data_IF_964843215760
#
_entry.id   IF_964843215760
#
_cell.length_a   1.000
_cell.length_b   1.000
_cell.length_c   1.000
_cell.angle_alpha   90.00
_cell.angle_beta   90.00
_cell.angle_gamma   90.00
#
_symmetry.space_group_name_H-M   'P 1'
#
loop_
_entity.id
_entity.type
_entity.pdbx_description
1 polymer ?
#
# COMPACT_ATOMS: atom_id res chain seq x y z
N UNK A 1 5.76 1.67 -20.64
CA UNK A 1 4.76 2.94 -20.65
C UNK A 1 4.55 3.94 -19.70
N UNK A 2 4.89 4.81 -19.97
CA UNK A 2 4.58 6.09 -19.29
C UNK A 2 3.21 6.28 -18.29
N UNK A 3 3.02 6.09 -17.56
CA UNK A 3 1.45 6.88 -17.32
C UNK A 3 1.24 7.84 -16.84
N UNK A 4 0.20 8.54 -17.11
CA UNK A 4 -0.33 9.90 -17.25
C UNK A 4 -0.65 10.34 -15.34
N UNK A 5 -0.35 11.46 -14.78
CA UNK A 5 -0.64 11.65 -13.40
C UNK A 5 -2.38 11.76 -13.67
N UNK A 6 -2.75 12.41 -14.58
CA UNK A 6 -4.39 12.32 -14.21
C UNK A 6 -4.64 10.91 -13.76
N UNK A 7 -4.91 9.82 -15.14
CA UNK A 7 -4.91 8.21 -14.86
C UNK A 7 -4.63 8.03 -13.60
N UNK A 8 -3.01 7.99 -13.05
CA UNK A 8 -2.91 7.64 -11.95
C UNK A 8 -3.65 8.29 -10.52
N UNK A 9 -3.70 9.23 -10.53
CA UNK A 9 -4.82 10.30 -9.29
C UNK A 9 -5.99 9.24 -9.32
N UNK A 10 -6.62 9.29 -10.54
CA UNK A 10 -8.12 9.19 -10.81
C UNK A 10 -8.14 7.52 -10.24
N UNK A 11 -7.21 6.82 -10.49
CA UNK A 11 -6.93 5.02 -10.00
C UNK A 11 -6.58 5.15 -8.78
N UNK A 12 -6.45 5.96 -8.05
CA UNK A 12 -5.89 5.91 -6.49
C UNK A 12 -7.20 6.12 -5.90
N UNK A 13 -7.81 7.53 -6.51
CA UNK A 13 -9.14 8.24 -5.47
C UNK A 13 -10.28 7.06 -5.87
N UNK A 14 -10.34 6.69 -7.16
CA UNK A 14 -11.16 5.36 -7.49
C UNK A 14 -11.10 4.42 -6.54
N UNK A 15 -10.15 3.46 -6.85
CA UNK A 15 -9.65 2.51 -5.63
C UNK A 15 -10.27 2.90 -4.03
N UNK A 16 -9.64 3.97 -3.59
CA UNK A 16 -9.29 4.12 -2.26
C UNK A 16 -10.67 5.11 -1.37
N UNK A 17 -11.20 5.29 -2.44
CA UNK A 17 -12.20 6.66 -1.46
C UNK A 17 -13.17 6.42 -0.69
N UNK A 18 -13.17 4.97 -0.15
CA UNK A 18 -14.26 4.41 0.62
C UNK A 18 -13.44 3.33 2.20
N UNK A 19 -12.43 3.41 1.84
CA UNK A 19 -10.97 2.88 2.50
C UNK A 19 -10.51 3.96 3.62
N UNK A 20 -9.96 3.65 4.31
CA UNK A 20 -8.96 3.96 5.20
C UNK A 20 -7.30 4.89 5.02
N UNK A 21 -7.47 4.95 4.12
CA UNK A 21 -6.06 4.87 2.69
C UNK A 21 -4.95 6.06 4.01
N UNK A 22 -3.65 4.99 3.72
CA UNK A 22 -2.41 6.10 3.26
C UNK A 22 -1.75 5.37 2.27
N UNK A 23 -1.62 6.20 1.32
CA UNK A 23 -0.96 6.34 -0.36
C UNK A 23 0.23 7.79 -0.27
N UNK A 24 1.32 6.93 -0.29
CA UNK A 24 2.65 8.06 -0.37
C UNK A 24 3.34 7.31 -1.70
N UNK A 25 4.08 8.33 -2.17
CA UNK A 25 5.38 7.76 -2.52
C UNK A 25 6.27 8.97 -2.45
N UNK A 26 7.93 8.73 -2.74
CA UNK A 26 8.81 8.98 -2.56
C UNK A 26 9.82 8.96 -3.38
N UNK A 27 11.38 9.26 -3.40
CA UNK A 27 12.40 9.20 -4.06
C UNK A 27 12.74 8.41 -3.28
N UNK A 28 13.71 6.85 -3.94
CA UNK A 28 14.31 6.10 -3.72
C UNK A 28 16.05 7.01 -3.63
N UNK A 29 16.13 6.78 -2.59
CA UNK A 29 17.68 7.68 -2.29
C UNK A 29 18.33 6.50 -1.51
N UNK A 30 17.81 5.53 -0.98
CA UNK A 30 18.90 4.80 -0.15
C UNK A 30 18.73 3.31 -0.90
N UNK A 31 20.11 2.10 -1.15
CA UNK A 31 20.22 0.83 -1.61
C UNK A 31 19.10 0.03 -0.44
N UNK A 32 19.66 0.27 0.52
CA UNK A 32 18.84 -0.22 1.60
C UNK A 32 16.92 0.88 1.36
N UNK A 33 16.19 0.05 0.60
CA UNK A 33 14.62 1.35 0.61
C UNK A 33 13.90 0.89 1.80
N UNK A 34 14.09 0.44 2.41
CA UNK A 34 13.37 0.29 4.05
C UNK A 34 13.86 1.37 4.97
N UNK A 35 14.93 2.51 4.27
CA UNK A 35 14.94 3.81 4.94
C UNK A 35 14.39 4.63 4.25
N UNK A 36 13.93 4.51 2.80
CA UNK A 36 12.87 5.56 2.34
C UNK A 36 11.11 4.95 2.61
N UNK A 37 11.01 3.82 2.67
CA UNK A 37 9.73 3.54 3.33
C UNK A 37 9.70 4.72 5.44
N UNK A 38 10.56 3.97 5.74
CA UNK A 38 10.86 4.89 6.88
C UNK A 38 9.98 6.34 6.94
N UNK A 39 11.06 7.10 6.04
CA UNK A 39 10.93 8.41 5.16
C UNK A 39 9.34 8.51 4.96
N UNK A 40 8.65 8.14 4.22
CA UNK A 40 7.43 8.03 3.89
C UNK A 40 6.75 7.79 4.96
N UNK A 41 6.29 6.68 5.77
CA UNK A 41 5.67 6.65 7.26
C UNK A 41 6.00 8.07 7.69
N UNK A 42 7.29 8.58 7.68
CA UNK A 42 7.52 10.20 8.30
C UNK A 42 6.53 11.31 7.91
N UNK A 43 6.46 10.62 6.49
CA UNK A 43 6.05 12.38 5.67
C UNK A 43 7.24 13.12 5.45
N UNK A 44 8.19 12.48 5.45
CA UNK A 44 9.70 13.68 5.58
C UNK A 44 10.20 13.60 3.93
N UNK A 45 9.20 12.94 3.31
CA UNK A 45 10.09 13.30 1.90
C UNK A 45 8.74 13.62 1.04
N UNK A 46 8.28 14.47 0.08
CA UNK A 46 7.88 14.81 -1.07
C UNK A 46 7.64 13.42 -2.24
N UNK A 47 6.82 13.35 -2.92
CA UNK A 47 6.93 12.84 -4.29
C UNK A 47 7.43 13.72 -4.72
N UNK A 48 8.23 12.93 -5.79
CA UNK A 48 9.44 13.20 -6.48
C UNK A 48 8.48 13.83 -7.98
N UNK A 49 7.36 13.53 -8.57
CA UNK A 49 6.87 13.80 -9.89
C UNK A 49 5.51 15.08 -9.22
N UNK A 50 5.16 15.34 -7.75
CA UNK A 50 4.81 16.35 -7.21
C UNK A 50 3.46 15.85 -7.32
N UNK A 51 2.68 14.52 -7.46
CA UNK A 51 1.89 13.55 -7.77
C UNK A 51 0.74 13.11 -6.38
N UNK A 52 -0.69 14.01 -6.43
CA UNK A 52 -1.09 13.46 -4.75
C UNK A 52 -1.24 12.19 -4.49
N UNK A 53 -0.90 11.66 -3.67
CA UNK A 53 -1.73 10.47 -2.71
C UNK A 53 -2.67 10.78 -2.18
N UNK A 54 -3.17 9.88 -0.98
CA UNK A 54 -4.01 9.99 0.05
C UNK A 54 -3.67 10.07 1.28
N UNK A 55 -4.24 10.55 2.43
CA UNK A 55 -3.77 10.78 3.38
C UNK A 55 -5.10 11.03 4.32
N UNK A 56 -5.45 10.31 4.69
CA UNK A 56 -6.74 10.02 5.72
C UNK A 56 -6.74 10.77 7.35
N UNK A 57 -5.26 10.26 7.43
CA UNK A 57 -5.24 10.67 8.78
C UNK A 57 -4.37 11.60 8.69
N UNK A 58 -4.09 12.81 7.25
CA UNK A 58 -3.88 14.18 7.42
C UNK A 58 -3.98 15.56 8.74
N UNK A 59 -4.80 14.80 9.19
CA UNK A 59 -6.01 16.59 9.91
C UNK A 59 -6.08 15.08 11.69
N UNK A 60 -5.73 14.06 11.27
CA UNK A 60 -6.44 13.47 12.94
C UNK A 60 -5.31 14.21 13.84
N UNK A 61 -5.94 14.62 15.17
CA UNK A 61 -4.93 15.41 16.30
C UNK A 61 -4.05 14.57 16.91
N UNK A 62 -3.69 13.33 16.62
CA UNK A 62 -2.94 12.35 17.33
C UNK A 62 -1.50 12.57 16.53
N UNK A 63 -1.72 13.24 15.70
CA UNK A 63 -0.32 13.82 14.44
C UNK A 63 1.01 14.71 15.31
N UNK A 64 -0.15 15.34 16.16
CA UNK A 64 0.20 16.47 16.75
C UNK A 64 1.55 15.85 17.79
N UNK A 65 0.92 14.73 18.62
CA UNK A 65 2.06 14.00 19.56
C UNK A 65 2.63 12.56 18.77
N UNK A 66 2.57 12.21 17.58
CA UNK A 66 2.89 11.19 16.98
C UNK A 66 3.13 11.80 15.77
N UNK A 67 4.27 12.35 15.10
CA UNK A 67 4.09 12.45 13.54
C UNK A 67 4.08 11.10 12.58
N UNK A 68 4.47 10.04 12.64
CA UNK A 68 3.87 9.27 12.03
C UNK A 68 2.72 8.33 12.19
N UNK A 69 1.64 8.93 12.93
CA UNK A 69 0.21 8.25 13.03
C UNK A 69 -0.10 7.95 11.61
N UNK A 70 -0.79 6.78 11.69
CA UNK A 70 -0.71 5.58 12.47
C UNK A 70 0.10 4.92 12.32
N UNK A 71 1.19 5.07 12.08
CA UNK A 71 2.36 4.07 12.21
C UNK A 71 3.04 4.21 12.91
N UNK A 72 3.99 2.77 13.76
CA UNK A 72 4.34 3.05 14.80
C UNK A 72 6.30 3.50 14.53
N UNK A 73 6.89 4.05 15.27
CA UNK A 73 8.15 4.17 15.16
C UNK A 73 8.92 2.87 15.37
N UNK A 74 9.23 2.21 14.26
CA UNK A 74 10.59 1.50 14.51
C UNK A 74 11.80 1.11 13.71
N UNK A 75 12.51 0.29 14.44
CA UNK A 75 14.13 0.50 13.33
C UNK A 75 13.71 -0.05 12.23
N UNK A 76 14.45 -0.16 11.34
CA UNK A 76 14.85 -0.71 9.94
C UNK A 76 14.05 -2.33 10.10
N UNK A 77 15.18 -2.75 10.74
CA UNK A 77 15.27 -4.15 11.05
C UNK A 77 13.89 -4.66 11.27
N UNK A 78 13.19 -3.78 12.14
CA UNK A 78 11.28 -4.17 12.14
C UNK A 78 10.82 -4.36 11.20
N UNK A 79 10.26 -3.53 10.62
CA UNK A 79 10.20 -3.19 9.47
C UNK A 79 10.53 -4.52 8.41
N UNK A 80 11.93 -4.59 7.57
CA UNK A 80 12.39 -5.34 7.06
C UNK A 80 11.86 -6.86 7.53
N UNK A 81 11.75 -7.11 8.80
CA UNK A 81 11.54 -8.36 8.88
C UNK A 81 10.24 -9.16 8.96
N UNK A 82 9.05 -8.02 8.60
CA UNK A 82 7.76 -8.07 8.40
C UNK A 82 6.92 -7.54 6.87
N UNK A 83 7.91 -7.41 6.28
CA UNK A 83 7.45 -7.25 4.54
C UNK A 83 8.44 -8.36 4.04
N UNK A 84 7.48 -9.33 3.28
CA UNK A 84 7.91 -9.94 1.72
C UNK A 84 7.85 -9.81 0.78
N UNK A 85 8.55 -10.55 -0.27
CA UNK A 85 8.34 -9.96 -1.20
C UNK A 85 7.27 -10.83 -1.90
N UNK A 86 6.23 -10.52 -2.79
CA UNK A 86 5.13 -10.86 -3.99
C UNK A 86 5.68 -10.38 -4.92
N UNK A 87 5.25 -11.63 -5.97
CA UNK A 87 4.56 -11.29 -8.00
C UNK A 87 3.75 -10.40 -7.91
N UNK A 88 3.84 -9.40 -9.00
CA UNK A 88 3.30 -8.49 -9.54
C UNK A 88 1.33 -8.91 -9.41
N UNK A 89 1.19 -10.08 -9.55
CA UNK A 89 -0.18 -10.24 -10.20
C UNK A 89 -0.80 -9.84 -8.17
N UNK A 90 0.29 -10.47 -7.43
CA UNK A 90 -0.60 -10.42 -6.25
C UNK A 90 -0.57 -9.32 -5.95
N UNK A 91 0.40 -8.47 -6.12
CA UNK A 91 0.47 -6.92 -6.06
C UNK A 91 -0.65 -6.47 -6.69
N UNK A 92 -1.29 -6.72 -7.87
CA UNK A 92 -2.50 -6.14 -8.27
C UNK A 92 -3.41 -6.39 -7.78
N UNK A 93 -3.80 -7.67 -7.20
CA UNK A 93 -4.60 -8.07 -6.26
C UNK A 93 -4.72 -7.38 -4.97
N UNK A 94 -3.46 -7.41 -4.66
CA UNK A 94 -3.67 -6.82 -2.84
C UNK A 94 -4.06 -5.40 -2.96
N UNK A 95 -3.95 -4.38 -4.12
CA UNK A 95 -4.37 -3.24 -4.37
C UNK A 95 -5.72 -3.11 -4.26
N UNK A 96 -6.27 -4.10 -5.16
CA UNK A 96 -7.66 -4.30 -5.19
C UNK A 96 -8.16 -5.10 -3.96
N UNK A 97 -7.75 -6.00 -3.11
CA UNK A 97 -7.69 -6.18 -1.43
C UNK A 97 -8.21 -4.64 -0.92
N UNK A 98 -7.01 -3.91 -0.82
CA UNK A 98 -7.38 -2.91 0.39
C UNK A 98 -8.19 -2.12 0.07
N UNK A 99 -9.08 -2.00 -0.83
CA UNK A 99 -9.90 -1.05 -1.62
C UNK A 99 -11.23 -0.86 -0.28
N UNK A 100 -10.75 -1.74 0.82
CA UNK A 100 -12.41 -2.14 1.86
C UNK A 100 -11.64 -3.45 2.54
N UNK A 101 -12.61 -3.41 3.99
CA UNK A 101 -12.10 -3.66 4.65
C UNK A 101 -11.85 -5.44 4.29
N UNK A 102 -10.59 -6.17 5.30
CA UNK A 102 -10.65 -7.75 5.19
C UNK A 102 -9.71 -8.33 3.75
N UNK A 103 -9.16 -7.20 3.40
CA UNK A 103 -7.98 -7.59 2.44
C UNK A 103 -8.29 -8.96 1.67
N UNK A 104 -9.48 -8.61 1.05
CA UNK A 104 -10.15 -9.68 0.29
C UNK A 104 -10.60 -9.49 -0.85
N UNK A 105 -10.91 -10.17 -2.13
CA UNK A 105 -11.21 -9.92 -3.32
C UNK A 105 -12.87 -9.93 -3.20
N UNK A 106 -13.52 -10.15 -2.45
CA UNK A 106 -15.22 -10.34 -2.20
C UNK A 106 -15.47 -8.19 -2.31
N UNK A 107 -14.91 -7.54 -1.74
CA UNK A 107 -14.52 -6.21 -1.78
C UNK A 107 -15.01 -5.41 -3.16
N UNK A 108 -14.66 -6.07 -4.57
CA UNK A 108 -15.10 -5.61 -5.41
C UNK A 108 -16.53 -5.76 -6.24
N UNK A 109 -17.24 -6.45 -5.46
CA UNK A 109 -18.84 -6.37 -5.41
C UNK A 109 -19.42 -5.33 -4.97
N UNK A 110 -18.62 -4.02 -4.42
CA UNK A 110 -19.27 -2.75 -4.21
C UNK A 110 -19.30 -2.03 -5.34
N UNK A 111 -18.23 -2.14 -6.55
CA UNK A 111 -17.75 -1.31 -7.70
C UNK A 111 -18.74 -1.69 -8.62
N UNK A 112 -19.18 -0.60 -9.57
CA UNK A 112 -20.15 -0.89 -10.74
C UNK A 112 -19.67 -1.71 -11.73
N UNK A 113 -17.94 -1.59 -11.57
CA UNK A 113 -17.23 -1.45 -12.78
C UNK A 113 -16.73 -2.94 -13.14
N UNK A 114 -16.43 -3.43 -13.91
CA UNK A 114 -16.31 -4.82 -14.21
C UNK A 114 -14.80 -5.07 -13.67
N UNK A 115 -14.54 -6.39 -13.08
CA UNK A 115 -13.07 -6.88 -12.86
C UNK A 115 -12.03 -6.22 -13.13
N UNK A 116 -11.98 -7.06 -14.84
CA UNK A 116 -10.97 -6.39 -15.71
C UNK A 116 -10.67 -5.14 -15.52
N UNK A 117 -11.92 -4.26 -15.58
CA UNK A 117 -11.65 -2.66 -15.47
C UNK A 117 -11.02 -2.01 -14.13
N UNK A 118 -11.68 -2.63 -12.95
CA UNK A 118 -10.79 -2.37 -11.61
C UNK A 118 -8.90 -2.84 -12.06
N UNK A 119 -8.59 -4.13 -12.34
CA UNK A 119 -7.63 -4.65 -12.59
C UNK A 119 -6.70 -3.63 -13.31
N UNK A 120 -7.37 -2.86 -14.31
CA UNK A 120 -6.42 -2.06 -15.33
C UNK A 120 -6.16 -0.39 -14.22
N UNK A 121 -7.19 -0.28 -13.79
CA UNK A 121 -6.47 0.54 -12.59
C UNK A 121 -5.25 0.27 -11.74
N UNK A 122 -5.52 -1.24 -11.54
CA UNK A 122 -4.46 -1.60 -9.91
C UNK A 122 -3.34 -1.50 -10.70
N UNK A 123 -3.32 -2.13 -12.37
CA UNK A 123 -1.96 -1.93 -13.43
C UNK A 123 -1.71 -0.62 -13.61
N UNK A 124 -2.40 0.33 -13.73
CA UNK A 124 -1.82 2.00 -14.05
C UNK A 124 -1.44 2.66 -12.79
N UNK A 125 -1.19 2.14 -11.53
CA UNK A 125 -1.16 2.17 -10.25
C UNK A 125 0.02 1.53 -10.54
N UNK A 126 0.69 0.38 -10.54
CA UNK A 126 1.72 0.30 -11.00
C UNK A 126 2.41 0.27 -11.55
N UNK A 127 2.13 0.73 -12.95
CA UNK A 127 2.64 0.90 -14.10
C UNK A 127 3.79 2.53 -13.85
N UNK A 128 3.54 2.95 -12.88
CA UNK A 128 4.32 4.17 -12.39
C UNK A 128 5.77 3.86 -11.94
N UNK A 129 5.69 2.88 -11.48
CA UNK A 129 7.00 2.27 -11.07
C UNK A 129 7.88 1.54 -12.03
N UNK A 130 7.68 1.23 -13.04
CA UNK A 130 7.82 0.55 -13.91
C UNK A 130 8.00 -1.21 -13.65
N UNK A 131 8.17 -1.86 -15.23
CA UNK A 131 8.58 -3.11 -15.03
C UNK A 131 9.10 -3.71 -14.04
N UNK A 132 10.32 -3.25 -13.44
CA UNK A 132 11.61 -3.87 -12.59
C UNK A 132 11.41 -3.50 -11.40
N UNK A 133 9.91 -3.17 -10.74
CA UNK A 133 9.91 -2.70 -9.78
C UNK A 133 9.50 -4.10 -8.83
N UNK A 134 9.83 -3.95 -7.66
CA UNK A 134 9.78 -5.13 -6.80
C UNK A 134 8.63 -4.74 -6.03
N UNK A 135 7.67 -5.77 -5.69
CA UNK A 135 6.53 -5.71 -4.64
C UNK A 135 6.20 -6.54 -3.03
N UNK A 136 6.52 -5.96 -2.10
CA UNK A 136 6.61 -6.07 -0.68
C UNK A 136 5.48 -5.52 -0.07
N UNK A 137 4.77 -6.87 1.05
CA UNK A 137 3.64 -6.70 1.76
C UNK A 137 3.72 -7.27 3.13
N UNK A 138 2.95 -6.30 4.72
CA UNK A 138 3.32 -7.35 5.47
C UNK A 138 1.77 -8.39 5.63
N UNK A 139 0.97 -8.54 4.32
CA UNK A 139 0.34 -9.62 5.11
C UNK A 139 0.28 -11.16 4.82
N UNK A 140 0.04 -11.71 5.66
CA UNK A 140 0.53 -13.25 5.99
C UNK A 140 -0.65 -14.04 5.27
N UNK A 141 -0.93 -13.80 3.44
CA UNK A 141 -2.08 -14.99 3.05
C UNK A 141 -1.35 -15.68 1.78
N UNK A 142 -0.41 -16.63 2.08
CA UNK A 142 0.37 -17.41 1.46
C UNK A 142 -0.27 -18.14 0.77
N UNK A 143 -0.29 -17.91 -0.75
CA UNK A 143 -0.82 -18.64 -1.96
C UNK A 143 -0.31 -19.86 -1.66
N UNK A 144 -0.54 -20.42 -3.16
CA UNK A 144 -0.29 -22.02 -2.84
C UNK A 144 1.26 -22.39 -4.51
N UNK A 145 1.47 -21.21 -4.61
CA UNK A 145 2.87 -21.10 -5.35
C UNK A 145 3.89 -19.90 -4.13
N UNK A 146 5.07 -20.15 -4.13
CA UNK A 146 6.49 -18.95 -3.23
C UNK A 146 5.94 -17.89 -4.13
N UNK A 147 5.66 -16.85 -3.41
CA UNK A 147 5.68 -15.66 -3.94
C UNK A 147 3.78 -15.17 -3.86
N UNK A 148 3.64 -15.89 -3.87
CA UNK A 148 1.87 -15.28 -4.01
C UNK A 148 0.54 -15.23 -3.21
N UNK A 149 -0.11 -14.57 -2.87
CA UNK A 149 -1.25 -14.28 -2.26
C UNK A 149 -2.02 -14.87 -2.45
N UNK A 150 -3.42 -15.60 -1.12
CA UNK A 150 -4.29 -16.15 -0.99
C UNK A 150 -5.84 -14.91 -1.16
N UNK A 151 -6.66 -14.66 -1.57
CA UNK A 151 -7.30 -13.62 -1.54
C UNK A 151 -9.17 -14.19 -1.10
N UNK A 152 -8.82 -15.92 -1.45
CA UNK A 152 -9.91 -16.79 -1.37
C UNK A 152 -10.45 -16.88 0.14
N UNK A 153 -9.60 -17.09 1.21
CA UNK A 153 -9.14 -17.69 2.49
C UNK A 153 -9.99 -16.04 3.38
N UNK A 154 -10.98 -16.45 4.35
CA UNK A 154 -11.62 -15.66 5.36
C UNK A 154 -10.21 -15.25 6.70
N UNK A 155 -9.22 -16.15 6.26
CA UNK A 155 -8.45 -16.63 7.32
C UNK A 155 -7.37 -15.25 7.34
N UNK A 156 -7.08 -14.32 8.89
CA UNK A 156 -7.04 -12.88 8.65
C UNK A 156 -4.99 -13.47 9.57
N UNK A 157 -4.07 -12.66 8.71
CA UNK A 157 -2.77 -12.71 9.29
C UNK A 157 -1.83 -11.65 8.53
N UNK A 158 -1.60 -11.16 9.45
CA UNK A 158 -0.55 -10.10 8.56
C UNK A 158 0.31 -9.59 9.74
N UNK A 159 1.51 -8.66 9.48
CA UNK A 159 2.59 -8.11 10.49
C UNK A 159 2.40 -6.81 10.87
N UNK A 160 1.57 -6.28 11.45
CA UNK A 160 1.22 -4.90 12.02
C UNK A 160 2.55 -3.68 11.96
N UNK A 161 2.54 -2.86 11.65
CA UNK A 161 3.13 -1.31 11.56
C UNK A 161 3.07 -0.30 11.96
N UNK A 162 1.40 -0.84 12.14
CA UNK A 162 0.56 0.38 13.26
C UNK A 162 1.02 0.49 14.90
N UNK A 163 1.07 2.03 15.33
CA UNK A 163 1.42 2.37 16.47
C UNK A 163 0.96 1.38 17.56
N UNK A 164 -0.64 0.82 17.32
CA UNK A 164 -1.38 0.76 18.45
C UNK A 164 -1.95 -0.59 17.91
N UNK A 165 -2.25 -1.72 18.90
CA UNK A 165 -2.77 -2.69 18.34
C UNK A 165 -4.43 -2.59 18.13
N UNK A 166 -4.78 -1.29 18.30
CA UNK A 166 -6.31 -1.22 18.14
C UNK A 166 -6.68 -1.32 16.33
N UNK A 167 -6.02 -1.25 15.62
CA UNK A 167 -6.22 -1.01 14.63
C UNK A 167 -6.64 -2.71 14.08
N UNK A 168 -7.89 -2.79 13.78
CA UNK A 168 -8.24 -4.62 13.44
C UNK A 168 -7.87 -4.72 12.10
N UNK A 169 -7.19 -4.22 11.08
CA UNK A 169 -6.63 -4.04 9.80
C UNK A 169 -5.64 -3.04 9.78
N UNK A 170 -4.07 -3.81 9.46
CA UNK A 170 -2.66 -3.19 9.13
C UNK A 170 -2.11 -3.57 8.04
N UNK A 171 -2.97 -3.85 6.72
CA UNK A 171 -2.84 -4.09 5.45
C UNK A 171 -1.67 -3.10 4.66
N UNK A 172 -0.58 -3.42 3.92
CA UNK A 172 0.05 -2.76 2.80
C UNK A 172 0.67 -3.45 1.30
N UNK A 173 1.01 -2.44 0.79
CA UNK A 173 1.91 -3.04 -0.29
C UNK A 173 2.78 -1.66 -0.50
N UNK A 174 4.08 -1.92 -0.67
CA UNK A 174 5.50 -1.57 -1.18
C UNK A 174 5.50 -1.54 -2.00
N UNK A 175 5.73 -0.86 -3.49
CA UNK A 175 6.70 -0.96 -4.19
C UNK A 175 8.01 -0.14 -4.34
N UNK A 176 9.15 -0.69 -4.86
CA UNK A 176 10.32 -0.14 -5.16
C UNK A 176 10.79 -0.52 -6.57
N UNK A 177 10.57 0.87 -7.22
CA UNK A 177 11.63 0.97 -8.17
C UNK A 177 12.93 1.45 -8.55
N UNK A 178 14.03 1.17 -9.46
CA UNK A 178 15.12 1.92 -9.55
C UNK A 178 15.46 3.44 -8.92
N UNK A 179 14.01 4.34 -8.50
CA UNK A 179 14.16 5.74 -8.63
C UNK A 179 13.36 6.35 -7.31
N UNK A 180 11.95 5.18 -7.34
CA UNK A 180 10.59 5.82 -6.50
C UNK A 180 10.14 4.57 -5.49
N UNK A 181 9.87 5.46 -4.37
CA UNK A 181 9.44 4.06 -3.29
C UNK A 181 8.02 3.84 -3.70
N UNK A 182 7.03 3.49 -3.74
CA UNK A 182 5.75 3.42 -3.24
C UNK A 182 4.80 2.76 -2.20
N UNK A 183 3.86 3.29 -1.56
CA UNK A 183 3.27 2.70 -0.04
C UNK A 183 2.13 3.28 -0.60
N UNK A 184 1.20 2.11 -0.11
CA UNK A 184 -0.53 1.83 0.09
C UNK A 184 -0.59 1.05 0.86
N UNK A 185 -1.52 1.97 1.27
CA UNK A 185 -2.00 1.01 3.12
C UNK A 185 -3.13 1.68 3.44
N UNK A 186 -4.17 0.16 3.93
CA UNK A 186 -5.17 0.56 4.31
C UNK A 186 -5.54 0.09 6.26
N UNK A 187 -5.71 1.15 6.75
CA UNK A 187 -6.26 0.73 8.45
C UNK A 187 -7.79 0.78 8.20
N UNK A 188 -7.94 -0.12 9.41
CA UNK A 188 -9.19 -0.26 9.95
C UNK A 188 -9.53 -0.33 11.87
N UNK A 189 -10.25 -0.29 12.20
CA UNK A 189 -10.57 -0.19 13.72
C UNK A 189 -12.21 -0.67 13.71
N UNK A 190 -12.54 -2.23 14.00
CA UNK A 190 -13.47 -2.49 14.12
C UNK A 190 -13.59 -2.55 15.75
#
# INVERSE_FOLDING_TARGET
MSVDQIAWEAAVRHLFEDAFPYDATGPRRHEDWILDVLALMARAVPDPRGWTGLDDTAQTPERETYPTYPFGVHPPEYIAARLHEIDRASAENLLLALTDDCCTLSNLKRFTESEEELRAMARTILARYGDEATYHTNVKKPGHVRGTLDFTSSSWAYSPLALTNDYSEDCGLIVVSGTEVGMFWNFSDY
#
